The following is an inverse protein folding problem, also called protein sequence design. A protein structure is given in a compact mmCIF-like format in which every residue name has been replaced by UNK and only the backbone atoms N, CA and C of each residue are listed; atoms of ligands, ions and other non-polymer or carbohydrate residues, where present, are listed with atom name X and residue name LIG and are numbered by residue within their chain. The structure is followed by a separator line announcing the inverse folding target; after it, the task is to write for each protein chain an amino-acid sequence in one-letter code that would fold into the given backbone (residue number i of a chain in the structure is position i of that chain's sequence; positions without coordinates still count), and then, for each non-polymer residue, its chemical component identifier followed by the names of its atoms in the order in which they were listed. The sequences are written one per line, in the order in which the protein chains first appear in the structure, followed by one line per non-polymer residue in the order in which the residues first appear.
data_IF_545017547903
#
_entry.id   IF_545017547903
#
_cell.length_a   1.000
_cell.length_b   1.000
_cell.length_c   1.000
_cell.angle_alpha   90.00
_cell.angle_beta   90.00
_cell.angle_gamma   90.00
#
_symmetry.space_group_name_H-M   'P 1'
#
loop_
_entity.id
_entity.type
_entity.pdbx_description
1 polymer ?
#
# COMPACT_ATOMS: atom_id res chain seq x y z
N UNK A 1 14.89 -26.98 -2.18
CA UNK A 1 15.38 -26.91 -3.87
C UNK A 1 15.89 -25.21 -3.56
N UNK A 2 17.91 -25.49 -4.03
CA UNK A 2 18.53 -24.06 -3.66
C UNK A 2 17.61 -23.25 -4.51
N UNK A 3 17.69 -21.70 -4.47
CA UNK A 3 17.26 -20.87 -5.38
C UNK A 3 18.31 -21.03 -6.60
N UNK A 4 17.89 -20.65 -7.72
CA UNK A 4 18.68 -20.19 -8.77
C UNK A 4 20.23 -19.73 -8.85
N UNK A 5 20.04 -18.80 -7.40
CA UNK A 5 21.08 -17.99 -6.56
C UNK A 5 22.41 -18.96 -6.92
N UNK A 6 21.55 -19.50 -5.59
CA UNK A 6 22.63 -20.94 -5.08
C UNK A 6 23.39 -21.52 -5.74
N UNK A 7 22.55 -22.04 -7.08
CA UNK A 7 22.63 -22.74 -8.33
C UNK A 7 23.99 -22.00 -8.82
N UNK A 8 24.06 -21.41 -9.34
CA UNK A 8 25.20 -20.38 -9.84
C UNK A 8 26.56 -20.07 -9.21
N UNK A 9 26.13 -20.02 -7.51
CA UNK A 9 27.30 -19.06 -6.77
C UNK A 9 27.64 -20.58 -6.57
N UNK A 10 27.19 -21.76 -6.60
CA UNK A 10 28.15 -23.25 -6.49
C UNK A 10 28.85 -23.19 -7.88
N UNK A 11 28.30 -23.48 -8.67
CA UNK A 11 28.82 -23.29 -10.19
C UNK A 11 30.29 -22.43 -10.28
N UNK A 12 30.00 -21.20 -10.02
CA UNK A 12 30.98 -20.08 -10.03
C UNK A 12 32.33 -20.02 -8.94
N UNK A 13 32.00 -20.90 -8.01
CA UNK A 13 33.01 -21.46 -6.93
C UNK A 13 33.66 -22.55 -7.62
N UNK A 14 33.36 -23.19 -8.48
CA UNK A 14 34.44 -24.34 -9.15
C UNK A 14 35.20 -23.62 -10.19
N UNK A 15 35.13 -22.31 -10.75
CA UNK A 15 35.86 -21.71 -11.76
C UNK A 15 37.14 -21.34 -11.07
N UNK A 16 37.72 -21.53 -10.62
CA UNK A 16 39.37 -21.41 -10.17
C UNK A 16 39.79 -22.76 -10.65
N UNK A 17 39.47 -23.53 -10.13
CA UNK A 17 39.60 -25.25 -10.34
C UNK A 17 39.77 -25.26 -11.68
N UNK A 18 39.01 -25.29 -12.25
CA UNK A 18 38.79 -25.20 -14.14
C UNK A 18 40.05 -24.28 -14.55
N UNK A 19 39.91 -23.25 -14.10
CA UNK A 19 41.02 -22.55 -14.69
C UNK A 19 42.51 -23.03 -14.44
N UNK A 20 42.54 -23.43 -13.18
CA UNK A 20 44.13 -23.76 -12.70
C UNK A 20 44.51 -25.40 -13.48
N UNK A 21 43.23 -26.22 -13.57
CA UNK A 21 43.21 -27.40 -13.99
C UNK A 21 43.99 -27.52 -15.62
N UNK A 22 43.13 -26.29 -16.27
CA UNK A 22 43.73 -26.26 -17.69
C UNK A 22 45.26 -25.50 -18.41
N UNK A 23 45.53 -24.49 -16.94
CA UNK A 23 47.29 -23.86 -16.79
C UNK A 23 47.94 -24.89 -16.69
N UNK A 24 47.71 -26.00 -15.94
CA UNK A 24 48.47 -27.04 -15.53
C UNK A 24 48.71 -28.00 -16.72
N UNK A 25 47.57 -28.18 -17.25
CA UNK A 25 47.33 -29.19 -18.49
C UNK A 25 48.19 -28.97 -19.77
N UNK A 26 48.06 -27.36 -19.80
CA UNK A 26 48.89 -26.81 -21.02
C UNK A 26 50.90 -26.79 -20.73
N UNK A 27 50.85 -26.71 -19.40
CA UNK A 27 52.21 -26.98 -18.87
C UNK A 27 52.70 -27.93 -18.97
N UNK A 28 52.34 -29.42 -18.30
CA UNK A 28 52.87 -30.39 -18.44
C UNK A 28 53.10 -31.07 -20.23
N UNK A 29 52.16 -30.76 -20.45
CA UNK A 29 52.32 -30.80 -22.39
C UNK A 29 53.24 -29.72 -23.00
N UNK A 30 53.83 -29.05 -22.49
CA UNK A 30 54.94 -28.03 -22.83
C UNK A 30 55.87 -28.67 -22.56
N UNK A 31 56.04 -29.38 -21.26
CA UNK A 31 57.31 -29.75 -20.46
C UNK A 31 57.15 -31.07 -21.41
N UNK A 32 56.68 -32.09 -22.37
CA UNK A 32 56.47 -33.14 -23.06
C UNK A 32 56.11 -34.18 -22.34
N UNK A 33 55.13 -34.11 -21.13
CA UNK A 33 54.88 -35.63 -20.43
C UNK A 33 53.10 -36.06 -21.38
N UNK A 34 53.11 -36.79 -20.99
CA UNK A 34 51.50 -38.20 -21.46
C UNK A 34 50.86 -37.04 -20.47
N UNK A 35 49.67 -36.81 -21.02
CA UNK A 35 47.94 -36.32 -20.14
C UNK A 35 47.99 -37.66 -19.01
N UNK A 36 48.40 -36.85 -17.86
CA UNK A 36 48.19 -38.06 -16.63
C UNK A 36 47.00 -36.94 -15.63
N UNK A 37 45.73 -37.75 -15.71
CA UNK A 37 44.73 -36.70 -14.72
C UNK A 37 44.93 -37.12 -13.52
N UNK A 38 45.45 -38.33 -13.12
CA UNK A 38 45.58 -38.35 -11.51
C UNK A 38 46.79 -37.36 -11.01
N UNK A 39 47.68 -36.79 -11.98
CA UNK A 39 49.23 -36.04 -11.95
C UNK A 39 48.07 -34.73 -11.90
N UNK A 40 47.81 -34.26 -12.74
CA UNK A 40 46.76 -32.82 -13.07
C UNK A 40 46.35 -32.81 -11.60
N UNK A 41 45.48 -33.53 -11.12
CA UNK A 41 44.63 -33.28 -10.15
C UNK A 41 45.53 -33.32 -9.33
N UNK A 42 46.56 -33.60 -8.78
CA UNK A 42 47.59 -33.86 -7.46
C UNK A 42 48.26 -31.77 -7.56
N UNK A 43 48.81 -31.35 -8.55
CA UNK A 43 49.15 -30.50 -9.37
C UNK A 43 48.18 -29.22 -9.03
N UNK A 44 46.82 -29.27 -9.11
CA UNK A 44 45.93 -28.47 -8.86
C UNK A 44 45.41 -28.39 -7.61
N UNK A 45 45.49 -29.32 -6.92
CA UNK A 45 44.82 -29.70 -5.25
C UNK A 45 45.81 -28.87 -4.97
N UNK A 46 47.52 -29.22 -4.97
CA UNK A 46 48.43 -28.00 -4.23
C UNK A 46 48.68 -26.92 -4.90
N UNK A 47 48.37 -26.38 -6.10
CA UNK A 47 48.05 -25.18 -6.43
C UNK A 47 46.75 -24.07 -5.56
N UNK A 48 45.93 -25.03 -5.63
CA UNK A 48 44.63 -23.90 -4.88
C UNK A 48 44.37 -24.33 -3.28
N UNK A 49 45.62 -25.20 -2.29
CA UNK A 49 45.64 -24.96 -1.42
C UNK A 49 46.90 -24.10 -0.71
N UNK A 50 47.81 -24.02 -1.55
CA UNK A 50 49.13 -23.50 -1.37
C UNK A 50 48.93 -21.72 -0.51
N UNK A 51 47.67 -21.40 -0.96
CA UNK A 51 47.23 -20.18 -0.32
C UNK A 51 46.86 -20.21 0.88
N UNK A 52 46.82 -21.39 1.77
CA UNK A 52 46.73 -21.10 3.26
C UNK A 52 47.89 -20.98 4.29
N UNK A 53 48.79 -20.82 4.10
CA UNK A 53 50.23 -20.55 4.96
C UNK A 53 50.77 -19.51 4.33
N UNK A 54 50.81 -18.11 5.02
CA UNK A 54 51.36 -17.33 4.53
C UNK A 54 52.98 -17.61 4.93
N UNK A 55 53.89 -17.79 4.03
CA UNK A 55 55.20 -17.76 4.43
C UNK A 55 56.02 -16.90 2.97
N UNK A 56 56.82 -15.16 3.13
CA UNK A 56 57.91 -15.06 2.31
C UNK A 56 58.98 -15.55 1.68
N UNK A 57 58.70 -15.51 0.16
CA UNK A 57 60.02 -15.93 0.04
C UNK A 57 60.25 -15.78 -1.36
N UNK A 58 61.19 -14.90 -1.89
CA UNK A 58 61.54 -14.20 -3.57
C UNK A 58 62.69 -15.55 -3.58
N UNK A 59 61.96 -16.29 -4.69
CA UNK A 59 62.37 -17.34 -5.61
C UNK A 59 61.46 -18.26 -6.52
N UNK A 60 61.08 -18.07 -7.88
CA UNK A 60 60.00 -18.69 -8.51
C UNK A 60 59.55 -19.31 -7.73
N UNK A 61 58.43 -20.45 -7.41
CA UNK A 61 58.25 -21.35 -7.24
C UNK A 61 57.98 -22.43 -8.28
N UNK A 62 58.81 -23.39 -8.22
CA UNK A 62 59.47 -24.73 -9.36
C UNK A 62 58.78 -25.46 -7.96
N UNK A 63 57.58 -25.76 -8.31
CA UNK A 63 56.73 -27.23 -7.85
C UNK A 63 57.69 -28.74 -8.43
N UNK A 64 58.04 -29.11 -7.39
CA UNK A 64 58.60 -30.75 -7.52
C UNK A 64 57.61 -31.44 -6.89
N UNK A 65 57.68 -32.48 -8.35
CA UNK A 65 56.44 -33.75 -7.94
C UNK A 65 57.37 -35.31 -7.87
N UNK A 66 57.25 -36.05 -7.12
CA UNK A 66 57.69 -37.39 -6.73
C UNK A 66 56.70 -38.38 -8.13
N UNK A 67 57.48 -38.22 -9.01
CA UNK A 67 57.40 -39.13 -10.29
C UNK A 67 58.92 -39.93 -10.42
N UNK A 68 58.66 -40.71 -11.14
CA UNK A 68 60.25 -41.46 -11.62
C UNK A 68 61.24 -40.74 -12.58
N UNK A 69 60.61 -39.73 -12.98
CA UNK A 69 60.99 -38.20 -13.53
C UNK A 69 60.89 -37.04 -12.80
N UNK A 70 61.99 -36.20 -12.60
CA UNK A 70 62.10 -35.46 -11.90
C UNK A 70 61.09 -33.75 -12.85
N UNK A 71 59.86 -33.64 -12.63
CA UNK A 71 59.10 -32.91 -13.28
C UNK A 71 59.23 -31.26 -12.67
N UNK A 72 59.91 -30.33 -13.14
CA UNK A 72 59.97 -28.93 -12.98
C UNK A 72 58.74 -28.36 -13.50
N UNK A 73 57.63 -27.39 -13.16
CA UNK A 73 57.06 -26.58 -13.97
C UNK A 73 57.13 -25.16 -13.26
N UNK A 74 57.30 -24.23 -14.02
CA UNK A 74 57.72 -23.12 -13.89
C UNK A 74 56.46 -22.55 -14.39
N UNK A 75 55.87 -21.33 -13.53
CA UNK A 75 54.47 -20.72 -13.69
C UNK A 75 55.07 -19.18 -13.86
N UNK A 76 54.83 -18.07 -15.34
CA UNK A 76 55.12 -17.30 -15.12
C UNK A 76 54.44 -16.22 -15.24
N UNK A 77 54.53 -14.76 -15.12
CA UNK A 77 54.08 -13.75 -15.49
C UNK A 77 52.98 -13.30 -16.70
N UNK A 78 53.56 -14.82 -17.47
CA UNK A 78 52.93 -14.62 -19.16
C UNK A 78 51.11 -15.79 -18.80
N UNK A 79 51.89 -16.96 -17.73
CA UNK A 79 50.66 -17.61 -17.39
C UNK A 79 49.65 -16.82 -16.71
N UNK A 80 49.81 -16.38 -15.77
CA UNK A 80 49.14 -15.49 -15.18
C UNK A 80 48.17 -14.36 -15.55
N UNK A 81 48.74 -13.54 -16.83
CA UNK A 81 47.80 -12.68 -17.89
C UNK A 81 47.26 -13.34 -18.74
N UNK A 82 47.44 -14.96 -19.10
CA UNK A 82 46.58 -15.62 -19.67
C UNK A 82 45.43 -16.29 -18.88
N UNK A 83 45.50 -16.58 -17.46
CA UNK A 83 44.82 -16.74 -16.52
C UNK A 83 43.37 -15.37 -16.63
N UNK A 84 44.14 -14.25 -16.35
CA UNK A 84 43.35 -13.37 -16.41
C UNK A 84 42.46 -13.01 -17.46
N UNK A 85 43.21 -12.91 -19.34
CA UNK A 85 42.49 -13.00 -20.04
C UNK A 85 41.24 -14.12 -19.93
N UNK A 86 41.41 -15.06 -19.76
CA UNK A 86 40.42 -16.76 -19.16
C UNK A 86 39.27 -15.66 -18.33
N UNK A 87 39.79 -15.10 -17.46
CA UNK A 87 38.53 -14.84 -16.41
C UNK A 87 37.92 -13.48 -16.67
N UNK A 88 38.26 -12.92 -17.40
CA UNK A 88 38.03 -11.56 -18.05
C UNK A 88 36.85 -11.31 -19.25
N UNK A 89 37.26 -12.58 -19.98
CA UNK A 89 36.62 -13.36 -21.30
C UNK A 89 35.15 -13.83 -20.98
N UNK A 90 35.22 -14.73 -19.85
CA UNK A 90 34.26 -15.43 -18.87
C UNK A 90 33.55 -14.25 -18.60
N UNK A 91 34.38 -13.51 -17.54
CA UNK A 91 33.10 -11.85 -16.84
C UNK A 91 32.54 -11.22 -17.80
N UNK A 92 33.08 -11.30 -19.15
CA UNK A 92 32.27 -10.14 -20.14
C UNK A 92 31.33 -11.29 -20.82
N UNK A 93 30.96 -12.26 -20.53
CA UNK A 93 29.72 -13.41 -21.33
C UNK A 93 28.55 -14.01 -20.33
N UNK A 94 29.53 -13.81 -18.89
CA UNK A 94 28.67 -14.17 -17.97
C UNK A 94 27.43 -13.62 -18.12
N UNK A 95 27.06 -11.84 -17.77
CA UNK A 95 25.85 -11.37 -18.32
C UNK A 95 24.95 -11.61 -18.73
N UNK A 96 25.75 -11.77 -20.11
CA UNK A 96 24.52 -12.33 -21.38
C UNK A 96 23.39 -14.00 -20.91
N UNK A 97 24.79 -14.40 -20.46
CA UNK A 97 24.16 -15.66 -20.02
C UNK A 97 23.21 -16.21 -18.65
N UNK A 98 23.97 -15.18 -18.25
CA UNK A 98 22.85 -15.15 -16.64
C UNK A 98 21.55 -13.90 -17.22
N UNK A 99 21.40 -13.25 -18.13
CA UNK A 99 20.17 -12.79 -18.93
C UNK A 99 19.20 -13.90 -20.10
N UNK A 100 19.60 -14.10 -20.42
CA UNK A 100 19.19 -15.36 -21.37
C UNK A 100 18.56 -16.64 -20.14
N UNK A 101 19.61 -17.16 -19.19
CA UNK A 101 19.02 -18.39 -18.38
C UNK A 101 17.97 -17.34 -17.45
N UNK A 102 17.93 -16.27 -16.73
CA UNK A 102 16.99 -15.62 -16.10
C UNK A 102 16.08 -15.47 -17.05
N UNK A 103 15.67 -15.55 -18.49
CA UNK A 103 14.85 -15.28 -19.46
C UNK A 103 13.82 -16.09 -19.22
N UNK A 104 14.63 -17.25 -19.31
CA UNK A 104 13.84 -18.48 -20.03
C UNK A 104 13.41 -19.20 -18.52
N UNK A 105 14.00 -18.98 -17.04
CA UNK A 105 13.42 -19.28 -16.08
C UNK A 105 11.69 -18.27 -15.88
N UNK A 106 12.33 -17.32 -15.88
CA UNK A 106 11.50 -15.93 -15.72
C UNK A 106 9.92 -16.64 -16.36
N UNK A 107 9.71 -17.21 -17.49
CA UNK A 107 8.77 -17.47 -18.53
C UNK A 107 7.93 -18.56 -17.89
N UNK A 108 9.43 -19.36 -17.17
CA UNK A 108 8.86 -20.78 -16.70
C UNK A 108 7.90 -21.11 -15.31
N UNK A 109 8.69 -19.67 -15.02
CA UNK A 109 8.29 -19.44 -13.40
C UNK A 109 6.51 -18.59 -13.71
N UNK A 110 6.40 -17.84 -14.39
CA UNK A 110 5.19 -16.98 -15.16
C UNK A 110 4.11 -18.68 -15.10
N UNK A 111 4.61 -19.13 -15.99
CA UNK A 111 3.52 -20.04 -16.49
C UNK A 111 2.90 -21.17 -14.89
N UNK A 112 3.85 -21.31 -14.21
CA UNK A 112 3.68 -22.10 -13.30
C UNK A 112 2.73 -20.78 -12.03
N UNK A 113 3.38 -19.90 -11.67
CA UNK A 113 2.34 -18.51 -11.15
C UNK A 113 1.01 -18.83 -12.20
N UNK A 114 0.57 -18.91 -13.23
CA UNK A 114 -0.35 -18.76 -14.11
C UNK A 114 -1.35 -19.84 -13.86
N UNK A 115 -0.36 -21.20 -13.86
CA UNK A 115 -1.10 -22.71 -13.39
C UNK A 115 -2.04 -22.64 -11.83
N UNK A 116 -0.66 -22.26 -10.93
CA UNK A 116 -1.39 -21.92 -9.39
C UNK A 116 -2.48 -20.94 -9.51
N UNK A 117 -2.23 -19.73 -9.90
CA UNK A 117 -3.85 -18.77 -9.74
C UNK A 117 -4.95 -19.31 -10.12
N UNK A 118 -5.12 -20.08 -10.85
CA UNK A 118 -6.22 -20.88 -10.46
C UNK A 118 -6.82 -21.53 -9.57
N UNK A 119 -5.67 -22.49 -8.93
CA UNK A 119 -5.80 -22.42 -7.54
C UNK A 119 -6.08 -21.93 -6.29
N UNK A 120 -5.45 -20.63 -6.51
CA UNK A 120 -5.00 -19.65 -5.39
C UNK A 120 -6.30 -18.46 -5.64
N UNK A 121 -6.46 -18.28 -6.62
CA UNK A 121 -8.09 -17.69 -7.05
C UNK A 121 -8.94 -17.70 -6.15
N UNK A 122 -9.35 -19.38 -6.84
CA UNK A 122 -10.63 -20.10 -5.79
C UNK A 122 -10.66 -19.99 -4.22
N UNK A 123 -9.33 -20.51 -3.88
CA UNK A 123 -9.15 -20.66 -2.30
C UNK A 123 -9.15 -19.02 -1.78
N UNK A 124 -8.74 -17.79 -2.05
CA UNK A 124 -8.79 -16.55 -1.74
C UNK A 124 -10.41 -15.86 -1.80
N UNK A 125 -11.26 -16.25 -2.90
CA UNK A 125 -12.52 -15.84 -3.25
C UNK A 125 -13.58 -16.50 -1.53
N UNK A 126 -13.12 -18.03 -1.91
CA UNK A 126 -13.66 -18.57 -0.52
C UNK A 126 -13.48 -17.74 0.92
N UNK A 127 -12.28 -17.81 0.92
CA UNK A 127 -11.66 -16.94 1.81
C UNK A 127 -11.93 -15.87 2.83
N UNK A 128 -12.23 -14.94 1.32
CA UNK A 128 -12.95 -13.38 0.90
C UNK A 128 -14.43 -13.50 1.48
N UNK A 129 -15.12 -14.09 0.98
CA UNK A 129 -16.41 -14.69 1.01
C UNK A 129 -17.00 -14.98 2.81
N UNK A 130 -16.29 -16.20 3.14
CA UNK A 130 -16.22 -16.41 4.24
C UNK A 130 -15.86 -15.54 5.47
N UNK A 131 -14.86 -14.35 5.15
CA UNK A 131 -14.90 -13.41 6.04
C UNK A 131 -15.88 -12.72 5.84
N UNK A 132 -16.31 -11.79 4.89
CA UNK A 132 -17.53 -10.89 4.57
C UNK A 132 -18.41 -11.56 5.49
N UNK A 133 -18.63 -12.85 5.27
CA UNK A 133 -20.40 -13.60 6.32
C UNK A 133 -19.83 -13.25 7.39
N UNK A 134 -18.65 -13.63 8.01
CA UNK A 134 -17.95 -13.41 10.03
C UNK A 134 -18.30 -12.06 10.16
N UNK A 135 -17.62 -11.17 9.09
CA UNK A 135 -18.33 -9.82 9.34
C UNK A 135 -19.69 -9.04 9.69
N UNK A 136 -20.40 -9.75 8.68
CA UNK A 136 -21.66 -9.60 8.52
C UNK A 136 -22.45 -9.97 9.80
N UNK A 137 -22.22 -11.19 10.39
CA UNK A 137 -22.56 -11.29 11.85
C UNK A 137 -21.96 -10.53 13.22
N UNK A 138 -21.34 -9.82 12.83
CA UNK A 138 -20.76 -9.59 14.10
C UNK A 138 -20.97 -7.79 13.52
N UNK A 139 -21.03 -7.00 12.78
CA UNK A 139 -21.18 -5.72 12.42
C UNK A 139 -22.43 -5.75 12.00
N UNK A 140 -23.29 -6.72 11.20
CA UNK A 140 -24.47 -6.19 10.25
C UNK A 140 -25.45 -5.22 10.81
N UNK A 141 -25.59 -5.17 12.38
CA UNK A 141 -26.59 -4.42 12.69
C UNK A 141 -26.22 -2.99 12.69
N UNK A 142 -24.92 -2.18 12.60
CA UNK A 142 -24.44 -1.00 12.46
C UNK A 142 -24.48 -1.03 11.17
N UNK A 143 -24.03 -2.11 9.99
CA UNK A 143 -23.82 -1.86 8.58
C UNK A 143 -25.13 -1.80 7.81
N UNK A 144 -26.24 -2.20 8.66
CA UNK A 144 -27.73 -2.36 8.33
C UNK A 144 -28.51 -0.94 8.31
N UNK A 145 -27.86 -0.69 9.38
CA UNK A 145 -28.51 0.71 10.04
C UNK A 145 -27.63 1.94 9.01
N UNK A 146 -26.45 1.48 8.45
CA UNK A 146 -25.65 2.45 7.82
C UNK A 146 -26.25 2.69 6.13
N UNK A 147 -26.09 1.08 5.47
CA UNK A 147 -27.19 1.01 4.29
C UNK A 147 -28.94 1.82 4.48
N UNK A 148 -29.16 1.64 5.33
CA UNK A 148 -30.38 2.61 5.42
C UNK A 148 -30.44 3.71 4.93
N UNK A 149 -29.61 4.44 6.36
CA UNK A 149 -29.36 5.74 6.22
C UNK A 149 -29.07 6.29 4.82
N UNK A 150 -28.46 5.65 3.92
CA UNK A 150 -27.42 5.74 2.72
C UNK A 150 -28.77 5.82 1.37
N UNK A 151 -29.95 5.15 1.87
CA UNK A 151 -30.55 4.65 0.77
C UNK A 151 -31.91 5.96 0.96
N UNK A 152 -32.25 6.01 2.14
CA UNK A 152 -33.34 7.23 2.45
C UNK A 152 -32.44 8.61 1.98
N UNK A 153 -31.50 8.66 2.39
CA UNK A 153 -31.00 10.14 1.96
C UNK A 153 -30.59 10.22 0.06
N UNK A 154 -30.64 9.04 -0.17
CA UNK A 154 -30.71 9.17 -1.31
C UNK A 154 -32.12 9.48 -2.27
N UNK A 155 -33.60 8.96 -1.34
CA UNK A 155 -34.58 9.39 -1.82
C UNK A 155 -34.99 10.39 -1.60
N UNK A 156 -34.55 11.32 -0.44
CA UNK A 156 -34.85 12.45 -0.15
C UNK A 156 -33.75 13.34 -1.33
N UNK A 157 -32.70 12.91 -1.98
CA UNK A 157 -32.10 13.89 -2.77
C UNK A 157 -32.71 13.75 -4.04
N UNK A 158 -33.18 12.43 -4.44
CA UNK A 158 -34.09 12.38 -5.75
C UNK A 158 -35.05 13.39 -5.86
N UNK A 159 -36.06 13.73 -4.21
CA UNK A 159 -37.28 14.08 -4.72
C UNK A 159 -36.53 15.49 -4.92
N UNK A 160 -35.75 15.72 -4.08
CA UNK A 160 -34.90 17.36 -4.12
C UNK A 160 -34.78 17.77 -5.44
N UNK A 161 -33.71 17.44 -6.21
CA UNK A 161 -33.44 17.13 -7.61
C UNK A 161 -34.49 17.15 -8.26
N UNK A 162 -35.72 16.08 -8.75
CA UNK A 162 -36.60 16.17 -9.00
C UNK A 162 -37.63 17.63 -9.02
N UNK A 163 -38.04 18.20 -7.60
CA UNK A 163 -38.52 19.45 -7.42
C UNK A 163 -37.48 20.64 -8.60
N UNK A 164 -36.52 20.22 -7.87
CA UNK A 164 -35.56 21.87 -8.31
C UNK A 164 -35.34 22.28 -9.94
N UNK A 165 -35.23 20.82 -10.55
CA UNK A 165 -35.35 20.67 -12.10
C UNK A 165 -36.95 21.15 -12.55
N UNK A 166 -38.15 21.12 -11.72
CA UNK A 166 -39.15 21.33 -12.44
C UNK A 166 -39.33 22.82 -11.91
N UNK A 167 -38.82 23.64 -10.74
CA UNK A 167 -39.17 24.83 -10.36
C UNK A 167 -38.59 25.69 -11.39
N UNK A 168 -39.43 26.90 -12.09
CA UNK A 168 -39.31 27.92 -13.32
C UNK A 168 -38.68 28.81 -12.59
N UNK A 169 -38.29 29.30 -11.12
CA UNK A 169 -37.95 30.34 -10.20
C UNK A 169 -36.05 29.73 -10.67
N UNK A 170 -35.51 31.17 -10.51
CA UNK A 170 -34.34 31.06 -11.07
C UNK A 170 -33.55 31.71 -9.43
N UNK A 171 -34.06 32.20 -8.64
CA UNK A 171 -33.63 32.93 -7.52
C UNK A 171 -32.93 31.94 -6.64
N UNK A 172 -32.85 30.04 -6.51
CA UNK A 172 -32.05 29.39 -5.73
C UNK A 172 -31.07 28.22 -7.06
N UNK A 173 -30.82 28.98 -8.56
CA UNK A 173 -30.79 27.94 -9.20
C UNK A 173 -29.41 27.50 -9.51
N UNK A 174 -28.39 28.00 -8.91
CA UNK A 174 -26.80 27.75 -8.79
C UNK A 174 -26.71 26.83 -7.33
N UNK A 175 -27.53 27.69 -6.58
CA UNK A 175 -27.19 26.76 -5.16
C UNK A 175 -28.16 25.42 -4.97
N UNK A 176 -29.36 25.12 -5.69
CA UNK A 176 -30.09 23.48 -6.14
C UNK A 176 -29.16 23.23 -7.03
N UNK A 177 -28.53 23.55 -8.15
CA UNK A 177 -27.67 22.60 -8.80
C UNK A 177 -26.68 22.09 -7.92
N UNK A 178 -25.60 23.40 -7.70
CA UNK A 178 -24.75 22.50 -6.51
C UNK A 178 -24.93 22.29 -5.44
N UNK A 179 -26.08 22.07 -4.37
CA UNK A 179 -26.64 21.19 -3.50
C UNK A 179 -26.87 20.02 -4.13
N UNK A 180 -27.52 19.28 -5.13
CA UNK A 180 -28.05 18.09 -6.05
C UNK A 180 -26.86 17.38 -6.39
N UNK A 181 -25.47 18.07 -7.11
CA UNK A 181 -24.34 17.38 -7.57
C UNK A 181 -23.47 16.93 -6.16
N UNK A 182 -23.44 17.83 -5.36
CA UNK A 182 -22.91 17.17 -3.98
C UNK A 182 -23.10 16.45 -3.35
N UNK A 183 -24.64 16.64 -2.67
CA UNK A 183 -25.24 15.85 -1.95
C UNK A 183 -25.13 14.14 -3.48
N UNK A 184 -25.56 13.87 -4.48
CA UNK A 184 -24.88 13.26 -5.24
C UNK A 184 -23.81 12.43 -5.18
N UNK A 185 -22.66 13.27 -5.11
CA UNK A 185 -21.35 12.93 -5.08
C UNK A 185 -21.23 12.18 -3.01
N UNK A 186 -21.72 12.82 -2.51
CA UNK A 186 -21.58 12.10 -0.90
C UNK A 186 -22.85 10.69 -0.85
N UNK A 187 -23.72 10.47 -1.11
CA UNK A 187 -24.42 9.27 -1.74
C UNK A 187 -23.18 8.37 -2.40
N UNK A 188 -22.53 8.52 -3.20
CA UNK A 188 -21.51 8.00 -3.95
C UNK A 188 -19.93 7.22 -3.08
N UNK A 189 -19.72 8.70 -2.38
CA UNK A 189 -18.59 8.27 -1.38
C UNK A 189 -19.21 7.37 -0.23
N UNK A 190 -20.24 7.91 0.17
CA UNK A 190 -21.05 7.17 1.19
C UNK A 190 -21.02 5.60 0.88
N UNK A 191 -21.07 4.84 -0.22
CA UNK A 191 -21.39 3.77 -0.65
C UNK A 191 -19.86 3.14 -0.94
N UNK A 192 -18.80 4.05 -1.61
CA UNK A 192 -17.60 3.44 -1.56
C UNK A 192 -16.93 3.59 0.25
N UNK A 193 -17.74 3.81 0.95
CA UNK A 193 -17.18 3.94 2.73
C UNK A 193 -17.98 2.57 2.77
N UNK A 194 -18.74 2.10 2.53
CA UNK A 194 -19.63 0.93 3.10
C UNK A 194 -18.66 -0.07 2.44
N UNK A 195 -18.74 -0.44 0.58
CA UNK A 195 -18.22 -1.54 0.54
C UNK A 195 -16.69 -1.76 0.70
N UNK A 196 -15.86 -0.59 1.67
CA UNK A 196 -14.56 -0.74 2.38
C UNK A 196 -15.23 -1.38 3.28
N UNK A 197 -15.48 -0.85 4.82
CA UNK A 197 -15.59 -1.58 5.63
C UNK A 197 -16.13 -2.72 5.63
N UNK A 198 -17.66 -3.29 4.35
CA UNK A 198 -17.82 -4.33 4.12
C UNK A 198 -16.61 -5.48 3.62
N UNK A 199 -15.27 -5.07 3.19
CA UNK A 199 -14.66 -5.30 2.84
C UNK A 199 -13.37 -6.17 3.94
N UNK A 200 -13.94 -5.15 4.69
CA UNK A 200 -12.79 -5.14 6.21
C UNK A 200 -11.33 -4.13 6.01
N UNK A 201 -11.77 -3.09 5.29
CA UNK A 201 -10.83 -1.62 5.11
C UNK A 201 -11.04 -0.44 5.82
N UNK A 202 -10.98 -1.04 6.94
CA UNK A 202 -11.50 0.22 8.03
C UNK A 202 -10.29 1.77 7.61
N UNK A 203 -9.36 1.67 7.50
CA UNK A 203 -8.46 2.58 7.06
C UNK A 203 -8.64 3.51 5.70
N UNK A 204 -9.07 2.94 5.00
CA UNK A 204 -9.48 3.21 3.97
C UNK A 204 -10.90 3.51 3.90
N UNK A 205 -11.53 3.22 4.64
CA UNK A 205 -12.86 3.95 4.51
C UNK A 205 -12.44 5.14 5.58
N UNK A 206 -12.19 4.97 6.65
CA UNK A 206 -11.96 6.13 7.07
C UNK A 206 -11.27 7.77 5.95
N UNK A 207 -10.06 7.39 5.45
CA UNK A 207 -10.04 7.84 4.82
C UNK A 207 -10.91 8.53 3.38
N UNK A 208 -11.30 7.69 2.67
CA UNK A 208 -12.83 8.21 1.88
C UNK A 208 -13.94 9.43 3.33
N UNK A 209 -13.76 8.79 3.91
CA UNK A 209 -14.93 9.71 5.01
C UNK A 209 -14.26 11.19 4.77
N UNK A 210 -13.40 11.29 4.90
CA UNK A 210 -12.45 12.56 4.74
C UNK A 210 -12.90 12.98 3.51
N UNK A 211 -13.04 12.59 2.72
CA UNK A 211 -13.93 13.22 1.47
C UNK A 211 -15.22 13.51 1.06
N UNK A 212 -15.82 12.74 2.15
CA UNK A 212 -17.27 12.96 2.61
C UNK A 212 -17.35 14.16 2.97
N UNK A 213 -16.27 14.68 4.00
CA UNK A 213 -16.02 15.40 5.20
C UNK A 213 -16.16 16.93 4.33
N UNK A 214 -15.49 16.72 3.67
CA UNK A 214 -15.09 18.07 3.25
C UNK A 214 -16.60 18.45 1.77
N UNK A 215 -16.72 17.46 1.15
CA UNK A 215 -17.84 17.64 0.46
C UNK A 215 -19.57 18.21 1.22
N UNK A 216 -19.53 17.62 2.66
CA UNK A 216 -20.76 18.13 3.68
C UNK A 216 -20.25 19.41 3.57
N UNK A 217 -19.34 19.89 4.42
CA UNK A 217 -18.58 21.43 5.10
C UNK A 217 -18.88 22.32 3.20
N UNK A 218 -18.29 21.93 2.42
CA UNK A 218 -18.40 22.69 1.15
C UNK A 218 -20.29 22.89 1.08
N UNK A 219 -20.88 21.90 0.99
CA UNK A 219 -22.28 22.01 0.44
C UNK A 219 -23.04 22.63 2.02
N UNK A 220 -22.88 22.70 3.09
CA UNK A 220 -23.11 23.72 4.20
C UNK A 220 -22.53 25.17 4.33
N UNK A 221 -21.46 25.75 3.81
CA UNK A 221 -21.50 26.71 3.52
C UNK A 221 -22.09 27.20 2.48
N UNK A 222 -22.47 26.21 1.42
CA UNK A 222 -22.86 27.18 -0.06
C UNK A 222 -24.30 26.84 0.50
N UNK A 223 -24.93 26.53 1.29
CA UNK A 223 -26.34 26.55 1.93
C UNK A 223 -26.77 27.92 2.51
N UNK A 224 -25.64 28.35 3.51
CA UNK A 224 -25.94 29.51 4.46
C UNK A 224 -24.93 31.25 3.25
N UNK A 225 -24.85 30.80 2.72
CA UNK A 225 -24.33 31.79 1.88
C UNK A 225 -24.93 32.19 0.53
N UNK A 226 -25.76 31.06 -0.12
CA UNK A 226 -27.09 31.60 -0.74
C UNK A 226 -26.50 31.55 -2.23
N UNK A 227 -27.13 32.24 -3.28
CA UNK A 227 -27.14 32.01 -4.41
C UNK A 227 -25.87 32.63 -5.39
N UNK A 228 -25.34 33.67 -4.60
CA UNK A 228 -24.58 34.41 -5.08
C UNK A 228 -22.98 33.52 -4.67
N UNK A 229 -22.75 32.94 -3.48
CA UNK A 229 -22.02 32.17 -3.34
C UNK A 229 -21.56 30.72 -4.41
N UNK A 230 -23.14 30.03 -4.49
CA UNK A 230 -23.17 29.27 -5.32
C UNK A 230 -22.82 29.36 -6.82
N UNK A 231 -22.91 29.98 -7.55
CA UNK A 231 -22.34 31.05 -8.80
C UNK A 231 -21.12 30.77 -8.85
N UNK A 232 -20.25 31.69 -7.66
CA UNK A 232 -18.92 31.66 -7.85
C UNK A 232 -18.22 30.17 -7.54
N UNK A 233 -18.86 29.49 -6.45
CA UNK A 233 -18.04 27.99 -6.34
C UNK A 233 -18.23 27.36 -8.01
N UNK A 234 -19.49 27.20 -8.45
CA UNK A 234 -19.59 26.93 -9.57
C UNK A 234 -18.98 27.39 -11.16
N UNK A 235 -18.40 28.66 -10.88
CA UNK A 235 -17.88 29.11 -11.78
C UNK A 235 -16.04 28.79 -11.57
N UNK A 236 -15.69 28.49 -10.50
CA UNK A 236 -14.33 28.27 -9.95
C UNK A 236 -13.58 26.96 -10.54
N UNK A 237 -14.48 25.90 -11.71
CA UNK A 237 -14.08 25.08 -12.26
C UNK A 237 -13.36 25.55 -13.25
N UNK A 238 -13.34 26.76 -13.96
CA UNK A 238 -12.44 27.52 -14.96
C UNK A 238 -10.79 27.81 -13.94
N UNK A 239 -10.82 27.59 -12.64
CA UNK A 239 -9.30 27.96 -12.02
C UNK A 239 -8.60 26.90 -11.91
N UNK A 240 -9.91 25.58 -11.66
CA UNK A 240 -9.26 24.15 -11.51
C UNK A 240 -8.44 23.81 -13.39
N UNK A 241 -9.43 24.26 -14.04
CA UNK A 241 -8.90 23.95 -15.46
C UNK A 241 -7.62 24.84 -16.32
N UNK A 242 -7.56 25.89 -15.42
CA UNK A 242 -6.54 26.99 -15.38
C UNK A 242 -5.33 26.24 -14.86
N UNK A 243 -5.43 25.19 -14.06
CA UNK A 243 -4.08 25.00 -13.17
C UNK A 243 -3.89 23.56 -13.84
N UNK A 244 -4.83 23.41 -13.91
CA UNK A 244 -4.93 21.81 -14.92
C UNK A 244 -4.04 21.66 -16.21
N UNK A 245 -4.57 22.63 -17.15
CA UNK A 245 -3.44 23.07 -17.91
C UNK A 245 -2.57 23.53 -17.84
N UNK A 246 -1.70 24.06 -17.09
CA UNK A 246 -0.54 24.35 -16.21
C UNK A 246 0.48 23.09 -15.97
N UNK A 247 -0.08 22.47 -15.21
CA UNK A 247 0.44 21.08 -15.03
C UNK A 247 0.84 20.08 -16.22
N UNK A 248 -0.06 19.74 -16.93
CA UNK A 248 -0.17 18.93 -18.54
C UNK A 248 0.96 19.65 -18.93
N UNK A 249 0.65 21.15 -19.21
CA UNK A 249 1.88 21.21 -20.30
C UNK A 249 3.47 21.10 -19.30
N UNK A 250 3.87 20.65 -18.31
CA UNK A 250 5.06 20.69 -17.74
C UNK A 250 4.87 19.25 -17.72
N UNK A 251 3.85 17.90 -17.52
CA UNK A 251 4.58 16.79 -17.43
C UNK A 251 3.97 16.00 -18.56
N UNK A 252 3.44 16.75 -19.77
CA UNK A 252 2.64 15.48 -21.17
C UNK A 252 4.19 15.15 -21.67
N UNK A 253 5.56 16.42 -21.99
CA UNK A 253 6.78 15.69 -22.71
C UNK A 253 7.09 14.44 -22.28
N UNK A 254 6.84 14.15 -20.70
CA UNK A 254 7.85 13.50 -19.69
C UNK A 254 7.30 11.94 -19.84
N UNK A 255 5.85 12.02 -20.22
CA UNK A 255 5.02 11.46 -19.83
C UNK A 255 4.71 10.37 -21.44
N UNK A 256 5.60 11.07 -22.18
CA UNK A 256 4.99 10.93 -23.83
C UNK A 256 3.58 11.67 -24.72
N UNK A 257 2.95 11.82 -24.03
CA UNK A 257 1.42 12.66 -24.43
C UNK A 257 1.39 13.26 -25.12
N UNK A 258 0.67 13.51 -26.28
CA UNK A 258 0.45 14.85 -26.78
C UNK A 258 0.21 15.84 -26.47
N UNK A 259 0.40 17.12 -27.29
CA UNK A 259 0.82 18.69 -26.85
C UNK A 259 -0.74 18.56 -26.48
N UNK A 260 -0.99 19.49 -25.66
CA UNK A 260 -2.27 20.14 -25.66
C UNK A 260 -3.16 21.05 -26.44
N UNK A 261 -4.53 21.02 -27.10
CA UNK A 261 -4.79 21.84 -27.79
C UNK A 261 -4.33 23.18 -28.02
N UNK A 262 -3.78 23.87 -29.07
CA UNK A 262 -4.01 25.43 -28.44
C UNK A 262 -5.04 26.45 -28.81
N UNK A 263 -5.92 25.86 -29.42
CA UNK A 263 -7.76 26.89 -29.51
C UNK A 263 -7.85 26.23 -28.27
N UNK A 264 -7.87 24.99 -27.33
CA UNK A 264 -8.96 25.08 -26.09
C UNK A 264 -7.73 25.73 -25.43
N UNK A 265 -6.57 25.54 -25.31
CA UNK A 265 -5.77 26.35 -24.47
C UNK A 265 -6.01 27.74 -23.87
N UNK A 266 -5.83 28.65 -25.07
CA UNK A 266 -7.10 29.91 -25.54
C UNK A 266 -7.50 30.06 -25.22
N UNK A 267 -9.07 29.21 -25.22
CA UNK A 267 -9.49 29.42 -24.47
C UNK A 267 -10.03 29.12 -23.12
N UNK A 268 -9.00 28.72 -22.47
CA UNK A 268 -8.99 28.10 -21.04
C UNK A 268 -8.40 30.00 -20.70
N UNK A 269 -7.61 30.14 -21.00
CA UNK A 269 -7.00 31.30 -20.67
C UNK A 269 -7.75 32.88 -20.80
N UNK A 270 -8.74 32.94 -21.58
CA UNK A 270 -9.83 33.98 -21.91
C UNK A 270 -10.74 33.50 -20.79
N UNK A 271 -11.56 32.55 -20.87
CA UNK A 271 -12.57 31.99 -19.34
C UNK A 271 -12.07 32.66 -18.13
N UNK A 272 -10.58 32.77 -17.90
CA UNK A 272 -10.01 32.53 -16.41
C UNK A 272 -9.80 34.39 -16.40
N UNK A 273 -9.36 34.79 -17.61
CA UNK A 273 -9.02 36.35 -17.50
C UNK A 273 -10.42 36.92 -16.86
N UNK A 274 -11.34 36.42 -17.48
CA UNK A 274 -12.97 37.04 -17.47
C UNK A 274 -13.09 37.25 -15.80
N UNK A 275 -13.00 35.21 -15.73
CA UNK A 275 -13.43 35.17 -14.63
C UNK A 275 -12.25 35.78 -12.97
N UNK A 276 -11.25 36.39 -13.17
CA UNK A 276 -10.50 36.88 -12.57
C UNK A 276 -10.70 38.57 -12.57
N UNK A 277 -11.50 39.14 -13.75
CA UNK A 277 -11.68 40.24 -13.91
C UNK A 277 -13.01 41.17 -13.48
N UNK A 278 -14.44 39.75 -13.15
CA UNK A 278 -15.15 39.70 -12.67
C UNK A 278 -15.29 39.41 -10.80
N UNK A 279 -14.35 38.82 -10.41
CA UNK A 279 -14.84 38.09 -9.14
C UNK A 279 -13.20 38.68 -8.03
N UNK A 280 -12.24 38.76 -8.89
CA UNK A 280 -11.19 40.10 -8.16
C UNK A 280 -9.97 38.43 -8.06
N UNK A 281 -8.26 39.20 -8.02
CA UNK A 281 -7.29 38.41 -8.04
C UNK A 281 -7.60 36.98 -6.99
N UNK A 282 -7.96 37.39 -5.89
CA UNK A 282 -8.17 36.29 -4.81
C UNK A 282 -8.96 35.27 -5.02
N UNK A 283 -9.99 35.25 -6.50
CA UNK A 283 -11.15 34.15 -6.94
C UNK A 283 -9.74 33.10 -7.29
N UNK A 284 -8.57 33.69 -7.78
CA UNK A 284 -7.63 32.72 -8.48
C UNK A 284 -7.37 31.39 -7.24
N UNK A 285 -7.49 31.58 -6.32
CA UNK A 285 -6.87 30.42 -5.38
C UNK A 285 -7.44 29.35 -5.37
N UNK A 286 -7.20 28.22 -4.66
CA UNK A 286 -7.49 26.51 -4.28
C UNK A 286 -9.04 27.07 -4.10
N UNK A 287 -9.44 28.17 -2.86
CA UNK A 287 -10.67 27.92 -2.67
C UNK A 287 -11.29 29.43 -2.51
N UNK A 288 -10.91 30.19 -3.67
CA UNK A 288 -11.06 31.54 -3.86
C UNK A 288 -12.74 31.77 -4.07
N UNK A 289 -13.20 31.13 -4.66
CA UNK A 289 -14.93 30.86 -4.53
C UNK A 289 -15.53 31.64 -3.60
N UNK A 290 -14.82 31.43 -2.33
CA UNK A 290 -15.43 31.81 -0.69
C UNK A 290 -14.41 32.59 -0.20
N UNK A 291 -13.34 33.12 -0.44
CA UNK A 291 -12.43 34.25 -0.10
C UNK A 291 -13.28 35.13 0.23
N UNK A 292 -14.38 35.95 -0.69
CA UNK A 292 -15.22 37.08 -0.48
C UNK A 292 -15.88 37.09 1.00
N UNK A 293 -16.69 35.90 0.93
CA UNK A 293 -17.74 35.30 1.99
C UNK A 293 -17.07 35.23 3.26
N UNK A 294 -15.99 34.73 3.56
CA UNK A 294 -15.18 34.72 4.96
C UNK A 294 -14.02 35.95 4.90
N UNK A 295 -13.91 37.10 4.27
CA UNK A 295 -13.10 38.04 4.22
C UNK A 295 -11.87 37.45 4.47
N UNK A 296 -11.15 36.73 3.75
CA UNK A 296 -9.58 36.18 3.68
C UNK A 296 -9.50 35.73 2.12
N UNK A 297 -8.62 36.25 1.80
CA UNK A 297 -7.89 36.15 0.66
C UNK A 297 -7.05 35.09 0.11
N UNK A 298 -6.43 34.48 0.81
CA UNK A 298 -6.41 33.08 0.70
C UNK A 298 -7.04 32.21 1.48
N UNK A 299 -8.15 31.57 1.38
CA UNK A 299 -8.95 30.95 2.48
C UNK A 299 -8.39 29.10 1.97
N UNK A 300 -8.06 28.65 3.45
CA UNK A 300 -7.60 26.90 3.03
C UNK A 300 -8.93 26.22 3.21
N UNK A 301 -9.07 25.06 3.56
CA UNK A 301 -9.85 24.10 3.96
C UNK A 301 -10.46 24.17 5.57
N UNK A 302 -9.60 24.76 6.35
CA UNK A 302 -9.95 25.12 7.94
C UNK A 302 -10.35 26.10 8.03
N UNK A 303 -10.58 26.90 7.28
CA UNK A 303 -11.62 28.02 7.02
C UNK A 303 -13.13 27.95 6.50
N UNK A 304 -13.42 26.80 5.84
CA UNK A 304 -14.27 26.32 5.24
C UNK A 304 -14.77 25.08 6.43
N UNK A 305 -14.11 24.67 6.86
CA UNK A 305 -14.64 23.53 8.43
C UNK A 305 -14.87 24.48 8.89
N UNK A 306 -14.53 25.71 9.35
CA UNK A 306 -14.86 26.59 10.65
C UNK A 306 -16.44 27.28 10.37
N UNK A 307 -16.27 28.05 9.06
CA UNK A 307 -17.23 28.49 8.56
C UNK A 307 -18.53 27.59 8.35
N UNK A 308 -18.53 26.13 8.11
CA UNK A 308 -19.38 25.16 8.11
C UNK A 308 -20.16 24.45 9.44
N UNK A 309 -19.18 25.24 10.58
CA UNK A 309 -19.35 25.07 12.37
C UNK A 309 -18.90 23.63 12.23
N UNK A 310 -17.33 23.46 11.79
CA UNK A 310 -17.02 22.19 12.02
C UNK A 310 -15.67 21.68 12.79
N UNK A 311 -15.57 22.81 13.37
CA UNK A 311 -14.27 23.00 13.12
C UNK A 311 -13.68 21.82 14.37
N UNK A 312 -14.31 21.29 15.37
CA UNK A 312 -14.33 20.48 16.24
C UNK A 312 -14.40 18.63 15.99
N UNK A 313 -14.15 18.70 14.09
CA UNK A 313 -14.21 17.28 13.23
C UNK A 313 -12.29 17.67 13.30
N UNK A 314 -11.74 18.50 12.77
CA UNK A 314 -10.11 19.25 13.01
C UNK A 314 -9.28 17.77 13.20
N UNK A 315 -9.30 17.38 14.64
CA UNK A 315 -8.93 16.32 14.60
C UNK A 315 -9.07 14.93 14.00
N UNK A 316 -10.40 14.36 13.68
CA UNK A 316 -10.65 13.33 13.39
C UNK A 316 -10.27 13.52 11.75
N UNK A 317 -10.26 14.94 10.90
CA UNK A 317 -9.93 14.88 9.52
C UNK A 317 -8.53 15.09 9.32
N UNK A 318 -7.54 15.47 10.40
CA UNK A 318 -6.16 15.08 10.49
C UNK A 318 -5.91 13.63 10.77
N UNK A 319 -6.46 12.91 11.27
CA UNK A 319 -6.46 11.18 11.70
C UNK A 319 -6.96 10.09 10.26
N UNK A 320 -7.95 10.92 9.21
CA UNK A 320 -8.36 10.42 8.22
C UNK A 320 -6.64 10.66 7.39
N UNK A 321 -6.20 12.06 7.12
CA UNK A 321 -5.21 12.59 6.23
C UNK A 321 -3.85 11.38 6.69
N UNK A 322 -3.44 11.44 7.84
CA UNK A 322 -2.58 10.51 8.21
C UNK A 322 -2.30 8.87 7.14
N UNK A 323 -3.80 8.15 6.73
CA UNK A 323 -3.85 6.77 5.98
C UNK A 323 -4.01 6.92 4.47
N UNK A 324 -3.83 8.90 4.10
CA UNK A 324 -3.78 8.58 2.82
C UNK A 324 -2.23 9.19 2.14
N UNK A 325 -2.00 9.66 2.93
CA UNK A 325 -0.13 10.35 3.01
C UNK A 325 0.86 9.51 3.34
N UNK A 326 1.65 9.10 2.65
CA UNK A 326 3.04 8.39 2.74
C UNK A 326 3.97 8.89 4.50
N UNK A 327 3.04 9.21 5.46
CA UNK A 327 3.68 9.67 6.61
C UNK A 327 3.89 8.68 7.69
N UNK A 328 5.24 9.35 8.50
CA UNK A 328 5.22 7.99 9.75
C UNK A 328 3.65 7.68 10.19
N UNK A 329 3.02 8.71 10.67
CA UNK A 329 1.26 8.04 11.39
C UNK A 329 0.57 7.49 10.76
N UNK A 330 0.71 6.95 9.33
CA UNK A 330 0.46 6.25 8.45
C UNK A 330 0.44 5.26 8.94
N UNK A 331 1.71 4.91 9.42
CA UNK A 331 2.43 2.85 9.46
C UNK A 331 1.97 3.23 11.00
N UNK A 332 2.31 4.10 12.05
CA UNK A 332 2.19 3.84 13.42
C UNK A 332 0.93 3.96 13.91
N UNK A 333 -0.44 4.09 13.24
CA UNK A 333 -1.89 4.00 13.82
C UNK A 333 -2.68 3.62 12.75
N UNK A 334 -2.93 2.57 13.12
CA UNK A 334 -4.20 1.52 12.08
C UNK A 334 -5.35 1.09 12.90
N UNK A 335 -6.34 1.29 12.40
CA UNK A 335 -7.95 1.28 12.45
C UNK A 335 -7.95 -0.33 12.39
N UNK A 336 -7.53 -0.98 10.97
CA UNK A 336 -7.62 -2.19 11.12
C UNK A 336 -7.19 -3.31 12.26
N UNK A 337 -6.27 -2.01 13.82
CA UNK A 337 -5.67 -3.31 14.55
C UNK A 337 -6.19 -2.83 16.25
N UNK A 338 -7.03 -3.64 17.05
CA UNK A 338 -7.17 -3.19 17.87
C UNK A 338 -6.09 -3.18 19.12
N UNK A 339 -4.63 -2.74 18.60
CA UNK A 339 -3.89 -2.58 19.58
C UNK A 339 -3.00 -0.91 19.33
N UNK A 340 -4.03 -0.61 17.22
CA UNK A 340 -3.71 0.56 16.92
C UNK A 340 -2.08 0.93 16.46
N UNK A 341 -1.36 0.14 17.47
CA UNK A 341 0.05 0.68 16.81
C UNK A 341 1.24 0.05 15.95
N UNK A 342 2.05 0.42 14.76
CA UNK A 342 2.73 -0.45 14.18
C UNK A 342 2.40 -1.72 14.15
N UNK A 343 1.03 -1.90 13.44
CA UNK A 343 0.34 -3.20 12.66
C UNK A 343 0.45 -3.25 11.57
N UNK A 344 1.57 -4.50 11.67
CA UNK A 344 1.71 -4.90 10.13
C UNK A 344 0.42 -5.66 9.40
N UNK A 345 -0.56 -5.21 8.85
CA UNK A 345 -1.92 -5.21 8.25
C UNK A 345 -1.79 -5.23 6.81
N UNK A 346 -1.41 -6.12 6.19
CA UNK A 346 -1.53 -6.66 4.53
C UNK A 346 -2.67 -6.26 4.03
N UNK A 347 -4.04 -7.26 4.66
CA UNK A 347 -5.09 -7.30 4.41
C UNK A 347 -6.60 -6.97 5.11
N UNK A 348 -7.31 -7.40 4.61
CA UNK A 348 -9.09 -7.18 5.58
C UNK A 348 -8.54 -7.20 6.69
N UNK A 349 -9.44 -6.50 8.11
CA UNK A 349 -9.57 -7.08 8.98
C UNK A 349 -11.09 -6.80 9.36
N UNK A 350 -10.73 -7.29 10.46
CA UNK A 350 -12.48 -7.15 11.38
C UNK A 350 -12.90 -6.23 12.17
N UNK A 351 -12.00 -5.10 12.35
CA UNK A 351 -11.93 -4.18 13.75
C UNK A 351 -11.40 -2.87 12.63
N UNK A 352 -12.24 -1.83 13.98
CA UNK A 352 -11.63 -0.28 13.33
C UNK A 352 -12.83 0.10 12.85
N UNK A 353 -14.03 -0.32 12.30
CA UNK A 353 -15.48 0.62 11.70
C UNK A 353 -15.95 1.48 12.41
N UNK A 354 -16.00 1.53 14.10
CA UNK A 354 -16.41 2.43 14.66
C UNK A 354 -16.51 3.98 13.88
N UNK A 355 -15.62 4.33 14.02
CA UNK A 355 -14.94 6.00 13.52
C UNK A 355 -15.33 6.10 12.12
N UNK A 356 -15.11 5.30 10.80
CA UNK A 356 -15.86 5.45 9.49
C UNK A 356 -17.12 5.78 9.38
N UNK A 357 -17.89 4.72 10.25
CA UNK A 357 -18.95 4.46 10.54
C UNK A 357 -19.91 5.59 10.70
N UNK A 358 -19.73 6.12 11.99
CA UNK A 358 -19.95 7.19 12.70
C UNK A 358 -20.09 8.40 11.80
N UNK A 359 -19.04 8.70 11.16
CA UNK A 359 -18.69 9.88 10.83
C UNK A 359 -19.35 9.81 9.47
N UNK A 360 -19.17 8.89 8.66
CA UNK A 360 -20.18 8.92 7.53
C UNK A 360 -21.86 9.28 8.40
N UNK A 361 -22.40 8.14 8.95
CA UNK A 361 -23.44 8.73 9.03
C UNK A 361 -23.52 10.22 9.47
N UNK A 362 -22.77 10.94 10.57
CA UNK A 362 -22.58 12.27 10.86
C UNK A 362 -22.80 13.18 9.26
N UNK A 363 -21.54 13.02 8.65
CA UNK A 363 -21.34 13.71 7.53
C UNK A 363 -22.41 13.49 6.43
N UNK A 364 -23.28 12.43 6.63
CA UNK A 364 -24.41 12.50 5.68
C UNK A 364 -25.35 12.37 5.78
N UNK A 365 -25.85 12.53 6.99
CA UNK A 365 -27.15 13.82 7.53
C UNK A 365 -27.00 14.72 7.76
N UNK A 366 -25.64 15.84 7.53
CA UNK A 366 -25.79 17.02 7.79
C UNK A 366 -26.18 17.52 6.03
N UNK A 367 -25.25 16.94 5.23
CA UNK A 367 -25.31 17.29 4.02
C UNK A 367 -26.84 16.85 3.05
N UNK A 368 -27.51 15.74 3.96
CA UNK A 368 -29.44 15.70 3.41
C UNK A 368 -30.16 16.55 4.05
N UNK A 369 -29.69 16.81 4.89
CA UNK A 369 -30.77 18.24 6.27
C UNK A 369 -31.06 19.18 4.90
N UNK A 370 -29.79 19.75 3.95
CA UNK A 370 -29.35 20.84 3.75
C UNK A 370 -30.68 20.73 2.10
N UNK A 371 -31.10 19.92 1.82
CA UNK A 371 -32.17 19.06 0.59
C UNK A 371 -33.34 19.08 1.24
N UNK A 372 -33.97 19.30 2.55
CA UNK A 372 -35.35 19.18 3.05
C UNK A 372 -36.12 20.18 2.66
N UNK A 373 -36.88 20.60 2.16
CA UNK A 373 -37.39 22.29 1.83
C UNK A 373 -38.00 22.70 2.82
N UNK A 374 -38.15 23.86 2.93
CA UNK A 374 -38.94 24.96 3.63
C UNK A 374 -40.06 25.02 3.88
N UNK A 375 -41.17 24.16 3.10
CA UNK A 375 -42.30 23.90 3.35
C UNK A 375 -42.62 22.55 4.69
N UNK A 376 -42.73 22.82 5.95
CA UNK A 376 -42.73 21.55 6.87
C UNK A 376 -44.39 21.22 6.72
N UNK A 377 -44.52 19.78 6.35
CA UNK A 377 -45.50 18.98 6.55
C UNK A 377 -45.40 17.85 7.74
N UNK A 378 -46.51 17.36 8.06
CA UNK A 378 -46.18 15.96 9.41
C UNK A 378 -45.56 15.09 8.74
N UNK A 379 -45.39 14.69 7.70
CA UNK A 379 -44.84 13.50 6.89
C UNK A 379 -42.91 13.41 7.07
N UNK A 380 -43.23 14.97 6.68
CA UNK A 380 -41.23 15.29 6.53
C UNK A 380 -40.86 15.67 8.01
N UNK A 381 -41.55 16.15 8.96
CA UNK A 381 -40.62 16.38 10.15
C UNK A 381 -41.33 14.72 10.84
N UNK A 382 -41.43 13.56 10.28
CA UNK A 382 -41.89 12.63 10.74
C UNK A 382 -40.47 11.87 9.89
N UNK A 383 -40.04 12.24 8.90
CA UNK A 383 -39.16 11.57 8.34
C UNK A 383 -37.90 12.12 8.56
N UNK A 384 -38.14 13.51 8.78
CA UNK A 384 -36.56 14.17 9.78
C UNK A 384 -36.37 13.33 11.04
N UNK A 385 -37.38 13.35 12.06
CA UNK A 385 -37.65 12.55 13.49
C UNK A 385 -36.98 11.15 13.27
N UNK A 386 -37.27 10.07 11.99
CA UNK A 386 -36.85 8.47 11.42
C UNK A 386 -35.30 8.51 11.26
N UNK A 387 -35.02 9.88 10.45
CA UNK A 387 -33.51 10.34 10.39
C UNK A 387 -32.72 10.14 11.39
N UNK A 388 -33.05 10.95 12.48
CA UNK A 388 -32.15 11.04 13.53
C UNK A 388 -32.23 10.22 14.44
N UNK A 389 -33.25 9.16 14.55
CA UNK A 389 -33.41 8.33 15.28
C UNK A 389 -32.56 7.28 14.76
N UNK A 390 -32.33 7.14 13.28
CA UNK A 390 -31.18 6.46 12.65
C UNK A 390 -29.80 6.21 13.00
N UNK A 391 -29.66 8.15 12.96
CA UNK A 391 -28.53 8.33 13.11
C UNK A 391 -27.58 8.13 14.40
N UNK A 392 -28.46 8.38 15.34
CA UNK A 392 -28.52 7.88 16.82
C UNK A 392 -28.24 6.55 17.27
N UNK A 393 -29.15 5.61 16.50
CA UNK A 393 -28.22 4.34 16.83
C UNK A 393 -27.43 3.67 15.63
N UNK A 394 -26.43 3.91 14.64
CA UNK A 394 -25.60 3.31 14.36
C UNK A 394 -24.57 3.60 15.24
N UNK A 395 -24.00 4.65 16.06
CA UNK A 395 -22.67 4.83 17.21
C UNK A 395 -22.48 3.56 18.03
N UNK A 396 -24.18 3.41 18.33
CA UNK A 396 -24.36 2.65 19.36
C UNK A 396 -24.25 1.15 19.16
N UNK A 397 -25.11 0.74 17.72
CA UNK A 397 -24.46 -0.70 17.61
C UNK A 397 -22.99 -0.88 17.02
N UNK A 398 -22.54 -0.21 16.11
CA UNK A 398 -21.01 -0.21 16.03
C UNK A 398 -20.41 -0.27 17.35
N UNK A 399 -20.12 0.43 18.29
CA UNK A 399 -19.90 0.63 19.29
C UNK A 399 -19.70 -1.01 20.42
N UNK A 400 -21.26 -1.13 19.98
CA UNK A 400 -21.71 -2.85 20.66
C UNK A 400 -20.88 -3.89 20.39
N UNK A 401 -20.61 -3.92 19.00
CA UNK A 401 -19.98 -4.89 18.15
C UNK A 401 -18.29 -4.84 18.43
N UNK A 402 -17.71 -3.39 18.40
CA UNK A 402 -16.03 -3.21 18.80
C UNK A 402 -16.04 -3.60 20.37
N UNK A 403 -16.76 -3.55 21.03
CA UNK A 403 -16.55 -3.90 22.41
C UNK A 403 -16.78 -5.48 22.32
N UNK A 404 -17.70 -6.10 21.85
CA UNK A 404 -17.73 -7.89 21.87
C UNK A 404 -16.53 -8.17 21.35
N UNK A 405 -15.89 -7.60 20.20
CA UNK A 405 -15.09 -8.16 19.58
C UNK A 405 -13.64 -8.14 20.92
N UNK A 406 -13.28 -6.99 21.33
CA UNK A 406 -12.59 -6.72 21.99
C UNK A 406 -12.27 -7.68 23.30
N UNK A 407 -14.07 -7.61 23.89
CA UNK A 407 -14.01 -8.93 24.67
C UNK A 407 -13.65 -10.16 24.35
N UNK A 408 -13.67 -10.95 23.09
CA UNK A 408 -13.48 -12.45 22.92
C UNK A 408 -11.75 -12.17 22.65
N UNK A 409 -11.77 -11.09 21.97
CA UNK A 409 -10.05 -11.11 21.76
C UNK A 409 -8.76 -11.32 23.13
N UNK A 410 -9.81 -10.64 24.04
CA UNK A 410 -9.06 -10.56 25.27
C UNK A 410 -9.43 -12.13 25.70
N UNK A 411 -10.18 -12.83 26.27
CA UNK A 411 -10.43 -13.69 26.35
C UNK A 411 -9.96 -15.29 26.04
N UNK A 412 -8.95 -14.85 24.08
CA UNK A 412 -8.38 -15.45 23.99
C UNK A 412 -6.89 -15.83 23.97
N UNK A 413 -6.35 -14.19 24.16
CA UNK A 413 -5.37 -13.77 24.71
C UNK A 413 -4.71 -14.66 25.90
N UNK A 414 -5.95 -14.33 26.81
CA UNK A 414 -5.82 -14.90 28.32
C UNK A 414 -5.65 -16.57 28.27
N UNK A 415 -6.77 -17.47 27.76
CA UNK A 415 -6.48 -18.87 27.14
C UNK A 415 -4.93 -19.17 26.75
N UNK A 416 -4.79 -18.43 25.26
CA UNK A 416 -3.16 -18.80 24.83
C UNK A 416 -2.00 -18.81 26.08
N UNK A 417 -2.36 -17.49 26.51
CA UNK A 417 -1.04 -17.66 27.63
C UNK A 417 -1.39 -18.92 29.20
N UNK A 418 -2.69 -19.28 29.33
CA UNK A 418 -2.77 -20.27 30.16
C UNK A 418 -2.25 -21.80 29.69
N UNK A 419 -2.52 -21.73 28.55
CA UNK A 419 -2.01 -23.19 27.77
C UNK A 419 -0.49 -22.78 27.66
N UNK A 420 0.01 -21.61 27.33
CA UNK A 420 1.84 -21.64 26.91
C UNK A 420 2.72 -22.10 28.90
N UNK A 421 2.12 -21.59 29.75
CA UNK A 421 2.30 -21.96 30.89
C UNK A 421 1.96 -22.64 31.76
N UNK A 422 0.80 -24.16 31.55
CA UNK A 422 0.78 -25.02 31.82
C UNK A 422 1.84 -26.17 30.89
N UNK A 423 2.13 -25.52 29.42
CA UNK A 423 3.50 -26.25 28.45
C UNK A 423 4.53 -26.47 28.93
N UNK A 424 4.89 -25.00 29.78
CA UNK A 424 5.95 -24.89 30.31
C UNK A 424 6.15 -25.61 31.52
N UNK A 425 5.36 -25.87 32.43
CA UNK A 425 5.48 -26.40 33.93
C UNK A 425 5.61 -27.96 33.42
N UNK A 426 4.90 -28.51 32.36
CA UNK A 426 5.16 -30.26 31.59
C UNK A 426 6.54 -30.78 31.21
N UNK A 427 7.45 -29.38 31.03
CA UNK A 427 8.47 -29.67 30.57
C UNK A 427 9.21 -30.74 32.00
N UNK A 428 9.55 -31.80 31.62
CA UNK A 428 10.37 -32.43 33.11
C UNK A 428 11.35 -31.89 33.27
N UNK A 429 12.41 -31.53 34.33
CA UNK A 429 13.36 -31.98 35.01
C UNK A 429 13.89 -33.27 34.67
N UNK A 430 14.31 -33.17 33.86
CA UNK A 430 15.15 -34.74 33.57
C UNK A 430 16.26 -34.20 32.66
N UNK A 431 17.36 -33.57 33.59
CA UNK A 431 19.27 -34.07 33.22
C UNK A 431 19.24 -34.95 33.91
N UNK A 432 19.34 -36.24 33.95
CA UNK A 432 20.11 -37.28 34.47
C UNK A 432 21.40 -37.28 34.86
N UNK A 433 22.02 -37.05 35.77
CA UNK A 433 23.33 -36.85 35.66
C UNK A 433 23.79 -37.95 35.36
N UNK A 434 25.24 -37.61 34.73
CA UNK A 434 26.16 -38.63 34.45
C UNK A 434 26.71 -40.05 35.00
N UNK A 435 26.23 -41.09 34.67
CA UNK A 435 26.92 -42.47 35.64
C UNK A 435 28.57 -42.07 35.24
N UNK A 436 30.00 -41.70 35.89
CA UNK A 436 31.02 -41.37 36.13
C UNK A 436 30.72 -43.32 36.15
N UNK A 437 31.76 -44.46 35.36
CA UNK A 437 32.47 -45.20 35.36
C UNK A 437 33.72 -44.90 35.75
N UNK A 438 34.15 -45.28 37.05
CA UNK A 438 35.00 -45.77 37.24
C UNK A 438 35.04 -46.93 38.36
N UNK A 439 36.17 -47.34 37.98
CA UNK A 439 36.36 -49.23 38.30
C UNK A 439 36.02 -49.39 39.68
N UNK A 440 36.06 -50.73 39.86
CA UNK A 440 36.11 -51.70 41.14
C UNK A 440 36.86 -52.73 40.26
N UNK A 441 38.24 -53.04 40.88
CA UNK A 441 38.58 -54.33 41.01
C UNK A 441 38.80 -55.28 42.98
N UNK A 442 38.91 -56.76 42.75
CA UNK A 442 39.03 -57.23 43.83
C UNK A 442 37.69 -57.39 45.63
N UNK A 443 36.89 -58.70 45.29
CA UNK A 443 37.93 -59.50 46.19
C UNK A 443 36.77 -60.49 46.33
N UNK A 444 36.57 -61.70 46.20
CA UNK A 444 36.91 -62.90 46.50
C UNK A 444 36.68 -63.90 45.91
#
# INVERSE_FOLDING_TARGET
MGSLQSVLEEQLATMPRIIATELVRDKLKAAGHAENKKLVEQIVDRLLGAGSDEEDGDDGDVLEFETDEEIALEFTDADFARAEEFVDKISETIPELIHGTAEVAAVRMLRQYERDWAAWREATDIQMEQFRFNLQVRWGKGFDALRMLIELSRDIGTDFHRRASRSPSRRRAHLNKALSHLHVRAIQIASEIMVLMENGYADGAMARWRTLHEVACVAMVLGDGGEALAERYLVHEIIEAKKGLGQYQQCHPKLGYAPFSKRAAARIERDYADAISRYGKDFGGDYGWVAAHLGNSRPNFSNIEDAAGRAMMRSHYKMASHNVHASTKGIAYRLGSLDRHYAVIAGASNVGFVEPGQNLASSLMHITMLLLPTSWTLDKIAQLMALSKLHDRIPRALAQSERAIAKDEKAIREAAVARRANRSREKPRSRLPRRDRFGAAATT
#
